data_IF_251364161823
#
_entry.id   IF_251364161823
#
_cell.length_a   1.000
_cell.length_b   1.000
_cell.length_c   1.000
_cell.angle_alpha   90.00
_cell.angle_beta   90.00
_cell.angle_gamma   90.00
#
_symmetry.space_group_name_H-M   'P 1'
#
loop_
_entity.id
_entity.type
_entity.pdbx_description
1 polymer ?
#
# COMPACT_ATOMS: atom_id res chain seq x y z
N UNK A 1 -6.66 52.98 5.50
CA UNK A 1 -7.67 52.05 6.68
C UNK A 1 -7.95 50.51 6.12
N UNK A 2 -8.28 50.19 5.05
CA UNK A 2 -8.03 49.18 4.16
C UNK A 2 -7.22 48.00 4.64
N UNK A 3 -5.87 48.16 4.13
CA UNK A 3 -4.63 47.41 4.39
C UNK A 3 -4.26 47.27 5.82
N UNK A 4 -4.96 47.92 6.57
CA UNK A 4 -4.89 47.53 8.24
C UNK A 4 -5.74 46.48 8.49
N UNK A 5 -7.07 46.48 8.15
CA UNK A 5 -8.12 45.65 8.28
C UNK A 5 -8.19 44.37 7.37
N UNK A 6 -6.81 44.30 6.27
CA UNK A 6 -6.50 42.93 5.58
C UNK A 6 -5.26 42.20 6.59
N UNK A 7 -4.61 43.09 6.96
CA UNK A 7 -2.66 42.33 7.75
C UNK A 7 -4.25 41.83 9.30
N UNK A 8 -4.96 42.25 9.96
CA UNK A 8 -5.90 41.92 10.71
C UNK A 8 -6.71 40.57 10.40
N UNK A 9 -7.04 40.48 9.34
CA UNK A 9 -7.42 39.36 8.81
C UNK A 9 -6.66 38.21 8.64
N UNK A 10 -5.92 38.54 7.87
CA UNK A 10 -4.34 37.33 7.41
C UNK A 10 -3.86 36.83 8.94
N UNK A 11 -3.79 38.09 10.09
CA UNK A 11 -3.38 37.54 11.49
C UNK A 11 -4.45 36.41 11.97
N UNK A 12 -5.66 37.03 11.91
CA UNK A 12 -6.61 35.86 12.45
C UNK A 12 -6.33 35.27 11.81
N UNK A 13 -6.04 34.14 10.72
CA UNK A 13 -6.43 33.41 10.05
C UNK A 13 -5.32 32.57 10.48
N UNK A 14 -4.01 33.11 10.47
CA UNK A 14 -2.88 32.27 11.21
C UNK A 14 -2.87 32.04 12.27
N UNK A 15 -3.26 32.88 12.88
CA UNK A 15 -3.57 32.43 14.36
C UNK A 15 -4.72 31.17 15.04
N UNK A 16 -5.66 31.45 13.96
CA UNK A 16 -6.69 30.19 13.93
C UNK A 16 -5.74 29.14 13.50
N UNK A 17 -5.37 28.77 12.20
CA UNK A 17 -4.50 27.63 11.75
C UNK A 17 -3.41 27.72 13.04
N UNK A 18 -2.45 28.59 13.44
CA UNK A 18 -1.63 27.70 14.44
C UNK A 18 -2.55 27.22 16.00
N UNK A 19 -3.43 27.81 16.16
CA UNK A 19 -4.54 27.22 17.24
C UNK A 19 -5.14 25.73 17.15
N UNK A 20 -5.82 25.72 15.65
CA UNK A 20 -6.60 24.37 15.01
C UNK A 20 -4.79 23.54 15.46
N UNK A 21 -3.78 23.70 14.64
CA UNK A 21 -2.55 23.00 14.74
C UNK A 21 -1.58 22.44 15.86
N UNK A 22 -1.79 23.48 17.06
CA UNK A 22 -1.68 23.26 18.06
C UNK A 22 -2.48 22.20 19.05
N UNK A 23 -3.74 22.01 19.10
CA UNK A 23 -4.83 21.26 19.37
C UNK A 23 -4.68 20.10 18.35
N UNK A 24 -4.38 19.99 17.16
CA UNK A 24 -4.01 18.74 16.45
C UNK A 24 -3.12 17.83 16.70
N UNK A 25 -1.64 18.48 17.32
CA UNK A 25 -0.41 18.24 17.91
C UNK A 25 -0.93 17.41 19.72
N UNK A 26 -1.61 18.21 20.10
CA UNK A 26 -1.81 17.65 21.30
C UNK A 26 -3.07 16.44 21.10
N UNK A 27 -3.73 16.92 20.23
CA UNK A 27 -4.79 15.78 19.75
C UNK A 27 -3.85 14.23 18.90
N UNK A 28 -3.30 14.10 18.59
CA UNK A 28 -2.00 13.48 17.77
C UNK A 28 -1.25 12.46 18.95
N UNK A 29 -0.63 10.85 18.37
CA UNK A 29 -0.78 9.98 19.14
C UNK A 29 0.68 10.62 19.60
N UNK A 30 0.82 10.05 20.56
CA UNK A 30 2.63 10.15 21.23
C UNK A 30 3.44 9.53 20.17
N UNK A 31 4.43 10.05 20.05
CA UNK A 31 5.78 9.29 19.24
C UNK A 31 5.75 7.82 19.55
N UNK A 32 5.95 7.88 20.99
CA UNK A 32 5.82 6.06 21.90
C UNK A 32 4.70 5.38 20.86
N UNK A 33 3.64 5.94 21.70
CA UNK A 33 2.22 5.33 21.06
C UNK A 33 2.34 4.59 19.20
N UNK A 34 3.52 5.49 18.42
CA UNK A 34 3.21 5.31 16.84
C UNK A 34 4.14 3.94 16.92
N UNK A 35 5.37 4.31 17.43
CA UNK A 35 6.84 3.41 17.50
C UNK A 35 5.76 1.72 18.11
N UNK A 36 5.28 2.24 19.19
CA UNK A 36 4.47 0.84 20.33
C UNK A 36 3.82 0.41 19.04
N UNK A 37 3.15 1.06 17.92
CA UNK A 37 2.27 0.59 16.79
C UNK A 37 2.58 -0.40 16.41
N UNK A 38 4.02 0.41 15.43
CA UNK A 38 4.64 -0.63 14.43
C UNK A 38 5.22 -1.49 14.77
N UNK A 39 5.95 -1.56 16.43
CA UNK A 39 6.38 -2.63 16.89
C UNK A 39 5.81 -3.93 17.10
N UNK A 40 4.45 -3.68 17.26
CA UNK A 40 3.52 -4.81 17.85
C UNK A 40 3.23 -5.09 16.53
N UNK A 41 2.61 -4.38 15.54
CA UNK A 41 2.42 -4.68 14.00
C UNK A 41 3.50 -5.87 13.39
N UNK A 42 4.90 -5.19 13.58
CA UNK A 42 5.44 -6.35 13.07
C UNK A 42 6.24 -7.67 13.19
N UNK A 43 5.44 -7.89 15.11
CA UNK A 43 5.88 -8.60 15.72
C UNK A 43 4.91 -9.73 15.19
N UNK A 44 3.18 -8.96 14.92
CA UNK A 44 2.40 -9.62 15.11
C UNK A 44 2.73 -10.61 13.55
N UNK A 45 3.35 -9.82 13.19
CA UNK A 45 3.54 -10.35 11.12
C UNK A 45 4.38 -11.44 11.25
N UNK A 46 5.57 -11.14 12.10
CA UNK A 46 6.47 -11.84 12.52
C UNK A 46 6.01 -13.46 12.56
N UNK A 47 5.02 -12.89 13.96
CA UNK A 47 4.76 -14.46 14.48
C UNK A 47 3.81 -15.33 14.58
N UNK A 48 2.68 -14.53 13.32
CA UNK A 48 1.28 -14.90 12.75
C UNK A 48 1.35 -16.99 12.46
N UNK A 49 3.16 -17.04 11.78
CA UNK A 49 2.58 -18.22 11.27
C UNK A 49 2.72 -19.06 12.18
N UNK A 50 3.41 -19.04 13.37
CA UNK A 50 3.36 -19.82 14.72
C UNK A 50 2.11 -19.84 15.01
N UNK A 51 0.87 -19.13 15.20
CA UNK A 51 -0.29 -19.18 15.45
C UNK A 51 -1.13 -19.36 15.12
N UNK A 52 -1.32 -19.80 12.88
CA UNK A 52 -2.32 -20.28 11.77
C UNK A 52 -3.08 -21.28 12.36
N UNK A 53 -4.08 -21.06 12.24
CA UNK A 53 -5.55 -21.66 12.36
C UNK A 53 -5.41 -22.67 11.26
N UNK A 54 -5.70 -23.85 10.69
CA UNK A 54 -6.82 -24.66 9.28
C UNK A 54 -6.94 -23.75 8.41
N UNK A 55 -7.50 -22.29 8.51
CA UNK A 55 -8.10 -21.66 7.68
C UNK A 55 -7.06 -20.90 6.90
N UNK A 56 -5.84 -20.22 7.81
CA UNK A 56 -4.95 -19.51 8.01
C UNK A 56 -4.01 -20.17 6.80
N UNK A 57 -4.10 -21.58 7.26
CA UNK A 57 -2.68 -22.39 6.34
C UNK A 57 -3.41 -22.41 5.40
N UNK A 58 -4.47 -23.00 4.78
CA UNK A 58 -5.13 -22.63 3.65
C UNK A 58 -5.14 -21.41 2.92
N UNK A 59 -5.42 -20.45 3.21
CA UNK A 59 -4.70 -19.05 2.63
C UNK A 59 -3.76 -18.92 2.07
N UNK A 60 -2.65 -19.48 3.16
CA UNK A 60 -1.35 -19.18 2.76
C UNK A 60 -1.01 -20.11 1.66
N UNK A 61 -1.15 -21.04 1.77
CA UNK A 61 -0.92 -22.48 0.63
C UNK A 61 -1.70 -21.55 -1.12
N UNK A 62 -2.50 -21.61 -0.52
CA UNK A 62 -3.51 -20.96 -1.80
C UNK A 62 -2.96 -20.07 -2.64
N UNK A 63 -2.40 -18.75 -1.44
CA UNK A 63 -1.47 -17.81 -2.33
C UNK A 63 0.24 -18.34 -2.88
N UNK A 64 0.57 -19.35 -1.69
CA UNK A 64 1.84 -19.68 -2.38
C UNK A 64 1.75 -20.39 -3.83
N UNK A 65 0.82 -21.23 -4.12
CA UNK A 65 0.45 -22.10 -5.15
C UNK A 65 0.15 -20.92 -6.32
N UNK A 66 -0.84 -20.09 -6.24
CA UNK A 66 -1.03 -19.19 -7.21
C UNK A 66 0.09 -18.23 -7.57
N UNK A 67 0.60 -17.69 -6.47
CA UNK A 67 2.93 -17.18 -6.76
C UNK A 67 3.42 -18.07 -7.69
N UNK A 68 3.70 -19.28 -7.24
CA UNK A 68 4.12 -20.49 -8.14
C UNK A 68 3.41 -20.94 -9.37
N UNK A 69 2.94 -21.02 -9.59
CA UNK A 69 1.75 -20.46 -11.29
C UNK A 69 2.06 -19.07 -11.74
N UNK A 70 2.30 -18.29 -11.34
CA UNK A 70 2.69 -16.76 -11.64
C UNK A 70 4.34 -16.42 -12.10
N UNK A 71 4.32 -17.31 -11.49
CA UNK A 71 6.38 -17.49 -11.20
C UNK A 71 6.04 -18.35 -12.71
N UNK A 72 6.29 -19.27 -12.93
CA UNK A 72 6.13 -20.11 -13.69
C UNK A 72 5.59 -19.90 -15.09
N UNK A 73 4.48 -19.33 -15.29
CA UNK A 73 4.18 -18.24 -16.44
C UNK A 73 4.59 -16.72 -16.97
N UNK A 74 5.90 -16.40 -15.86
CA UNK A 74 6.35 -15.08 -16.14
C UNK A 74 6.57 -14.45 -17.67
N UNK A 75 7.23 -15.35 -18.27
CA UNK A 75 7.43 -15.15 -19.52
C UNK A 75 6.32 -15.19 -20.62
N UNK A 76 5.52 -16.59 -20.40
CA UNK A 76 4.39 -16.15 -21.27
C UNK A 76 3.74 -14.72 -21.36
N UNK A 77 3.49 -14.50 -19.80
CA UNK A 77 2.77 -13.50 -19.27
C UNK A 77 3.24 -11.93 -20.18
N UNK A 78 4.70 -11.75 -20.00
CA UNK A 78 5.53 -10.52 -20.39
C UNK A 78 5.34 -11.11 -22.02
N UNK A 79 5.19 -11.83 -22.76
CA UNK A 79 4.97 -11.97 -23.99
C UNK A 79 3.66 -11.80 -24.67
N UNK A 80 2.86 -11.95 -23.68
CA UNK A 80 1.55 -11.16 -23.77
C UNK A 80 1.09 -9.61 -23.67
N UNK A 81 1.51 -9.54 -22.72
CA UNK A 81 1.33 -8.23 -22.26
C UNK A 81 2.17 -7.26 -23.49
N UNK A 82 2.87 -7.37 -23.98
CA UNK A 82 4.29 -7.00 -24.87
C UNK A 82 3.67 -6.89 -26.27
N UNK A 83 3.71 -8.26 -26.74
CA UNK A 83 2.45 -8.15 -27.75
C UNK A 83 1.07 -7.29 -28.13
N UNK A 84 0.47 -7.46 -26.83
CA UNK A 84 -1.33 -6.91 -26.60
C UNK A 84 -0.72 -5.37 -26.55
N UNK A 85 -0.14 -4.88 -26.28
CA UNK A 85 0.02 -3.42 -25.73
C UNK A 85 -0.19 -2.42 -27.14
N UNK A 86 -0.96 -1.12 -26.49
CA UNK A 86 -1.37 -0.17 -27.65
C UNK A 86 -1.40 0.72 -26.79
N UNK A 87 -1.60 1.65 -27.52
CA UNK A 87 -2.07 3.93 -26.88
C UNK A 87 -2.91 3.62 -26.09
N UNK A 88 -4.23 2.86 -26.33
CA UNK A 88 -5.24 2.73 -25.72
C UNK A 88 -5.12 2.23 -24.26
N UNK A 89 -4.00 1.23 -24.40
CA UNK A 89 -3.85 0.27 -22.55
C UNK A 89 -2.58 1.39 -22.07
N UNK A 90 -1.68 1.85 -22.76
CA UNK A 90 -0.78 2.61 -22.17
C UNK A 90 -1.30 4.02 -21.87
N UNK A 91 -2.56 4.32 -22.22
CA UNK A 91 -3.45 5.54 -21.35
C UNK A 91 -3.75 5.06 -19.89
N UNK A 92 -4.74 3.72 -20.43
CA UNK A 92 -5.43 3.23 -19.09
C UNK A 92 -4.09 3.04 -17.97
N UNK A 93 -3.31 2.79 -18.53
CA UNK A 93 -1.94 2.55 -17.67
C UNK A 93 -1.43 3.71 -16.83
N UNK A 94 -1.41 4.92 -17.51
CA UNK A 94 -1.08 5.88 -16.88
C UNK A 94 -2.36 6.72 -15.83
N UNK A 95 -3.46 6.02 -15.91
CA UNK A 95 -4.39 6.56 -14.87
C UNK A 95 -4.24 5.70 -13.85
N UNK A 96 -3.78 4.42 -13.99
CA UNK A 96 -3.64 3.42 -12.77
C UNK A 96 -2.61 3.77 -11.96
N UNK A 97 -1.27 4.27 -12.42
CA UNK A 97 0.02 4.25 -11.66
C UNK A 97 -0.09 4.62 -10.70
N UNK A 98 -0.80 6.05 -11.13
CA UNK A 98 -0.75 6.98 -9.23
C UNK A 98 -1.17 6.74 -8.13
N UNK A 99 -2.22 5.46 -8.55
CA UNK A 99 -3.14 4.72 -7.45
C UNK A 99 -1.95 4.02 -6.53
N UNK A 100 -1.02 3.31 -6.96
CA UNK A 100 -0.07 2.31 -6.69
C UNK A 100 1.22 3.06 -6.20
N UNK A 101 1.16 4.99 -6.27
CA UNK A 101 2.39 5.30 -5.98
C UNK A 101 1.84 6.47 -4.63
N UNK A 102 1.92 7.85 -4.86
CA UNK A 102 1.79 8.91 -4.15
C UNK A 102 -0.02 8.90 -3.96
N UNK A 103 -0.74 8.90 -4.65
CA UNK A 103 -2.23 9.15 -3.94
C UNK A 103 -2.60 8.41 -3.25
N UNK A 104 -1.92 7.00 -2.89
CA UNK A 104 -2.40 6.45 -1.78
C UNK A 104 -2.59 7.31 0.03
N UNK A 105 -1.18 7.69 -0.20
CA UNK A 105 -0.40 8.14 1.06
C UNK A 105 -1.71 9.46 0.88
N UNK A 106 -1.75 10.78 -0.25
CA UNK A 106 -2.40 11.64 -0.16
C UNK A 106 -4.38 11.14 0.66
N UNK A 107 -4.71 10.07 0.15
CA UNK A 107 -5.71 10.03 0.38
C UNK A 107 -5.90 9.91 1.82
N UNK A 108 -4.92 8.53 2.47
CA UNK A 108 -5.18 8.46 3.70
C UNK A 108 -4.97 9.47 4.40
N UNK A 109 -3.62 10.54 4.20
CA UNK A 109 -3.68 11.84 5.18
C UNK A 109 -4.60 12.67 5.08
N UNK A 110 -5.21 12.66 4.04
CA UNK A 110 -6.53 13.42 3.96
C UNK A 110 -7.88 12.60 4.87
N UNK A 111 -7.95 11.49 4.26
CA UNK A 111 -8.56 11.09 5.51
C UNK A 111 -8.37 11.05 7.40
N UNK A 112 -7.02 10.87 7.25
CA UNK A 112 -6.61 11.45 9.04
C UNK A 112 -7.17 12.77 9.24
N UNK A 113 -6.86 13.63 8.08
CA UNK A 113 -6.74 15.51 9.11
C UNK A 113 -8.29 15.20 8.68
N UNK A 114 -8.83 15.21 7.52
CA UNK A 114 -10.64 15.43 7.42
C UNK A 114 -11.45 14.43 9.04
N UNK A 115 -10.50 13.62 9.42
CA UNK A 115 -11.58 12.85 10.90
C UNK A 115 -11.12 13.47 12.24
N UNK A 116 -9.77 14.69 12.10
CA UNK A 116 -9.37 15.12 13.67
C UNK A 116 -10.45 16.52 13.04
N UNK A 117 -10.37 17.14 11.76
CA UNK A 117 -11.12 18.31 11.83
C UNK A 117 -12.85 17.95 12.24
N UNK A 118 -13.35 17.07 11.67
CA UNK A 118 -14.85 16.38 11.09
C UNK A 118 -15.51 15.66 12.39
N UNK A 119 -14.27 15.28 13.80
CA UNK A 119 -14.42 14.37 14.48
C UNK A 119 -15.30 13.34 13.78
N UNK A 120 -14.66 12.69 12.82
CA UNK A 120 -14.80 11.34 12.41
C UNK A 120 -14.04 10.17 12.86
N UNK A 121 -14.08 9.71 13.66
CA UNK A 121 -13.52 8.86 14.30
C UNK A 121 -12.66 7.80 13.14
N UNK A 122 -13.48 7.47 12.03
CA UNK A 122 -13.59 5.76 11.57
C UNK A 122 -12.66 6.82 10.26
N UNK A 123 -13.09 8.47 10.12
CA UNK A 123 -11.93 8.27 8.93
C UNK A 123 -10.44 8.74 9.27
N UNK A 124 -10.65 8.98 10.40
CA UNK A 124 -9.50 9.24 11.15
C UNK A 124 -8.42 7.79 11.43
N UNK A 125 -9.31 6.65 11.93
CA UNK A 125 -8.49 5.30 12.01
C UNK A 125 -7.94 4.56 10.82
N UNK A 126 -9.11 5.32 9.25
CA UNK A 126 -8.81 4.77 8.24
C UNK A 126 -7.31 5.10 7.96
N UNK A 127 -7.47 6.37 8.16
CA UNK A 127 -6.21 7.30 7.58
C UNK A 127 -4.73 6.90 8.25
N UNK A 128 -4.88 6.43 9.66
CA UNK A 128 -4.12 6.26 10.25
C UNK A 128 -3.58 4.72 10.21
N UNK A 129 -4.32 3.44 9.82
CA UNK A 129 -4.00 2.17 9.54
C UNK A 129 -3.82 2.34 8.49
N UNK A 130 -4.26 2.78 7.36
CA UNK A 130 -3.69 2.70 6.31
C UNK A 130 -2.01 2.89 5.55
N UNK A 131 -1.62 4.24 6.28
CA UNK A 131 -0.72 4.74 6.18
C UNK A 131 0.59 4.01 6.75
N UNK A 132 0.01 3.61 8.12
CA UNK A 132 0.97 2.23 8.62
C UNK A 132 1.39 1.16 8.02
N UNK A 133 0.30 0.55 7.45
CA UNK A 133 0.02 -0.77 6.13
C UNK A 133 0.89 -0.34 5.30
N UNK A 134 0.44 0.63 4.81
CA UNK A 134 1.68 1.29 3.10
C UNK A 134 2.93 0.89 3.93
N UNK A 135 3.44 1.65 5.37
CA UNK A 135 4.86 2.11 5.41
C UNK A 135 5.37 0.62 5.70
N UNK A 136 4.91 -0.66 6.48
CA UNK A 136 5.14 -1.72 7.36
C UNK A 136 5.06 -2.32 5.56
N UNK A 137 4.12 -2.50 4.81
CA UNK A 137 4.55 -2.95 3.66
C UNK A 137 5.47 -2.44 2.52
N UNK A 138 5.77 -1.47 2.30
CA UNK A 138 7.05 -1.05 1.63
C UNK A 138 8.49 -1.26 2.60
N UNK A 139 8.44 -1.37 3.87
CA UNK A 139 9.64 -1.98 4.80
C UNK A 139 10.01 -3.57 3.75
N UNK A 140 8.38 -4.17 3.79
CA UNK A 140 8.62 -5.46 3.70
C UNK A 140 9.26 -5.75 2.29
N UNK A 141 8.37 -4.78 1.70
CA UNK A 141 8.77 -4.96 0.30
C UNK A 141 10.00 -4.88 -0.38
N UNK A 142 10.68 -3.64 0.10
CA UNK A 142 12.15 -3.20 0.05
C UNK A 142 13.23 -4.43 0.21
N UNK A 143 13.06 -4.53 1.83
CA UNK A 143 13.99 -5.78 1.95
C UNK A 143 14.35 -7.03 1.21
N UNK A 144 12.91 -7.45 0.60
CA UNK A 144 12.85 -9.01 -0.16
C UNK A 144 13.54 -8.19 -1.66
N UNK A 145 13.05 -6.99 -2.52
CA UNK A 145 13.89 -6.52 -3.39
C UNK A 145 15.31 -6.41 -3.46
N UNK A 146 15.51 -5.73 -2.24
CA UNK A 146 17.34 -6.08 -1.93
C UNK A 146 17.69 -7.28 -1.55
N UNK A 147 17.13 -8.27 -1.46
CA UNK A 147 17.12 -9.75 -1.19
C UNK A 147 17.18 -10.49 -2.19
N UNK A 148 16.44 -10.45 -3.15
CA UNK A 148 16.46 -11.47 -4.24
C UNK A 148 17.55 -10.57 -5.63
N UNK A 149 17.13 -9.20 -5.64
CA UNK A 149 17.88 -8.75 -6.64
C UNK A 149 17.38 -9.44 -7.97
N UNK A 150 15.65 -9.06 -8.48
CA UNK A 150 15.69 -9.67 -9.80
C UNK A 150 15.57 -8.69 -10.72
N UNK A 151 15.72 -9.47 -12.08
CA UNK A 151 15.67 -8.23 -13.41
C UNK A 151 14.58 -7.80 -13.47
N UNK A 152 13.84 -6.81 -14.14
CA UNK A 152 13.18 -6.13 -14.84
C UNK A 152 12.97 -6.85 -16.02
N UNK A 153 11.15 -6.93 -16.48
CA UNK A 153 11.48 -7.39 -17.65
C UNK A 153 12.16 -6.88 -18.80
N UNK A 154 11.83 -5.13 -18.65
CA UNK A 154 12.71 -4.82 -19.77
C UNK A 154 14.25 -4.79 -20.11
N UNK A 155 14.64 -5.44 -18.76
CA UNK A 155 16.25 -5.55 -18.68
C UNK A 155 16.74 -7.16 -19.75
N UNK A 156 15.49 -7.70 -20.66
CA UNK A 156 15.88 -8.88 -21.15
C UNK A 156 16.70 -9.94 -20.70
N UNK A 157 16.90 -10.04 -19.75
CA UNK A 157 17.62 -10.98 -19.10
C UNK A 157 16.96 -12.34 -18.88
N UNK A 158 15.54 -12.57 -19.27
CA UNK A 158 15.01 -13.83 -18.64
C UNK A 158 14.08 -13.71 -17.53
N UNK A 159 13.10 -14.10 -17.09
CA UNK A 159 12.25 -13.93 -15.80
C UNK A 159 12.81 -14.71 -14.29
N UNK A 160 14.03 -15.42 -15.09
CA UNK A 160 14.41 -16.31 -13.90
C UNK A 160 16.29 -15.31 -13.41
N UNK A 161 15.86 -14.22 -13.92
CA UNK A 161 17.18 -14.01 -13.31
C UNK A 161 17.58 -13.24 -12.07
N UNK A 162 18.53 -13.47 -11.25
CA UNK A 162 18.18 -12.86 -9.73
C UNK A 162 19.57 -12.72 -9.60
N UNK A 163 20.08 -12.41 -9.28
CA UNK A 163 21.59 -11.87 -8.61
C UNK A 163 21.65 -12.00 -7.29
N UNK A 164 20.53 -11.92 -6.67
CA UNK A 164 20.71 -12.24 -4.95
C UNK A 164 21.07 -11.02 -3.95
N UNK A 165 21.16 -10.32 -3.03
CA UNK A 165 21.80 -9.87 -2.33
C UNK A 165 22.84 -8.85 -2.52
N UNK A 166 21.76 -7.48 -3.44
CA UNK A 166 22.71 -6.80 -4.13
C UNK A 166 22.28 -5.24 -3.36
N UNK A 167 23.44 -4.52 -2.64
CA UNK A 167 22.90 -3.33 -1.92
C UNK A 167 23.30 -1.57 -2.99
N UNK A 168 23.66 -2.58 -3.99
CA UNK A 168 24.33 -1.10 -5.11
C UNK A 168 23.06 -1.85 -6.72
N UNK A 169 22.11 -1.85 -6.90
CA UNK A 169 21.23 -2.46 -7.42
C UNK A 169 20.96 -1.61 -8.57
N UNK A 170 21.13 -2.22 -10.06
CA UNK A 170 20.90 -1.05 -11.26
C UNK A 170 19.66 -0.79 -11.25
N UNK A 171 19.50 0.10 -12.10
CA UNK A 171 17.83 0.51 -12.39
C UNK A 171 16.80 -0.35 -12.97
N UNK A 172 17.87 -1.25 -13.74
CA UNK A 172 17.38 -2.80 -14.39
C UNK A 172 17.39 -4.01 -13.91
N UNK A 173 17.15 -3.54 -11.78
CA UNK A 173 16.85 -4.76 -11.07
C UNK A 173 15.46 -4.57 -10.22
N UNK A 174 15.89 -5.30 -9.06
CA UNK A 174 14.77 -5.19 -8.43
C UNK A 174 13.26 -5.15 -8.37
N UNK A 175 13.09 -6.10 -9.19
CA UNK A 175 11.68 -6.55 -9.91
C UNK A 175 10.74 -6.58 -9.11
N UNK A 176 11.17 -8.15 -7.96
CA UNK A 176 10.11 -8.80 -7.49
C UNK A 176 10.27 -8.18 -5.56
N UNK A 177 9.77 -7.87 -5.30
CA UNK A 177 8.22 -7.68 -5.67
C UNK A 177 7.70 -6.41 -5.91
N UNK A 178 6.15 -5.93 -6.57
CA UNK A 178 6.02 -4.68 -7.10
C UNK A 178 5.69 -3.51 -6.07
N UNK A 179 6.37 -2.77 -6.05
CA UNK A 179 6.16 -1.78 -4.85
C UNK A 179 4.91 -0.76 -5.27
N UNK A 180 4.29 -0.82 -6.14
CA UNK A 180 3.21 -0.42 -6.68
C UNK A 180 1.98 -1.18 -6.50
N UNK A 181 2.08 -2.87 -6.20
CA UNK A 181 1.28 -3.39 -6.42
C UNK A 181 1.06 -3.68 -4.96
N UNK A 182 1.91 -3.54 -4.00
CA UNK A 182 2.17 -3.86 -2.22
C UNK A 182 1.57 -2.55 -1.87
N UNK A 183 1.72 -1.53 -2.45
CA UNK A 183 0.87 0.22 -1.56
C UNK A 183 -0.46 0.26 -2.23
N UNK A 184 -0.57 -0.52 -3.36
CA UNK A 184 -2.58 -0.21 -3.43
C UNK A 184 -3.25 -1.51 -3.02
N UNK A 185 -2.72 -2.38 -3.05
CA UNK A 185 -3.19 -3.87 -2.19
C UNK A 185 -3.36 -3.31 -0.81
N UNK A 186 -2.18 -2.90 -0.12
CA UNK A 186 -2.09 -2.56 1.59
C UNK A 186 -3.64 -1.08 1.30
N UNK A 187 -3.54 -0.64 0.57
CA UNK A 187 -4.61 0.54 0.94
C UNK A 187 -6.22 0.35 0.35
N UNK A 188 -5.92 -0.71 -0.14
CA UNK A 188 -7.55 -1.25 -1.01
C UNK A 188 -8.19 -1.90 0.31
N UNK A 189 -6.94 -3.03 1.12
CA UNK A 189 -7.40 -3.90 2.04
C UNK A 189 -7.42 -3.24 3.67
N UNK A 190 -6.88 -1.85 4.08
CA UNK A 190 -7.53 -1.13 4.93
C UNK A 190 -8.76 -0.80 4.38
N UNK A 191 -8.60 -0.20 3.51
CA UNK A 191 -9.95 0.77 3.25
C UNK A 191 -11.33 -0.29 2.97
N UNK A 192 -11.21 -1.25 2.44
CA UNK A 192 -12.65 -3.00 2.71
C UNK A 192 -12.89 -3.46 3.82
N UNK A 193 -11.33 -3.17 4.98
CA UNK A 193 -11.80 -3.80 6.10
C UNK A 193 -12.19 -2.97 6.92
N UNK A 194 -12.19 -1.62 6.80
CA UNK A 194 -12.79 -0.24 7.57
C UNK A 194 -14.21 -0.14 7.05
N UNK A 195 -14.39 -0.21 5.77
CA UNK A 195 -16.15 0.10 4.85
C UNK A 195 -16.24 -1.11 4.31
N UNK A 196 -16.58 -2.39 5.06
CA UNK A 196 -17.26 -3.40 4.17
C UNK A 196 -17.90 -3.62 3.52
N UNK A 197 -18.55 -1.96 2.68
CA UNK A 197 -19.61 -2.34 1.80
C UNK A 197 -19.24 -2.62 0.68
N UNK A 198 -20.18 -3.62 -0.29
CA UNK A 198 -19.88 -4.21 -1.13
C UNK A 198 -19.41 -3.07 -2.11
N UNK A 199 -20.37 -2.06 -2.55
CA UNK A 199 -19.58 -0.80 -3.27
C UNK A 199 -18.87 0.18 -2.91
N UNK A 200 -17.75 -0.57 -2.03
CA UNK A 200 -16.66 0.27 -1.58
C UNK A 200 -15.41 -0.68 -1.64
N UNK A 201 -15.71 -1.93 -0.95
CA UNK A 201 -15.06 -3.06 -1.08
C UNK A 201 -14.49 -3.66 -2.49
N UNK A 202 -15.70 -3.84 -3.40
CA UNK A 202 -15.25 -4.08 -4.83
C UNK A 202 -14.47 -2.85 -5.65
N UNK A 203 -15.10 -2.45 -5.48
CA UNK A 203 -14.46 -0.88 -6.49
C UNK A 203 -13.07 -0.25 -5.99
N UNK A 204 -12.38 -0.52 -4.50
CA UNK A 204 -10.89 -0.64 -4.16
C UNK A 204 -10.37 -1.37 -4.81
N UNK A 205 -10.35 -2.72 -4.70
CA UNK A 205 -9.50 -4.22 -5.03
C UNK A 205 -9.66 -4.15 -6.65
N UNK A 206 -10.70 -3.67 -7.16
CA UNK A 206 -10.64 -3.30 -8.84
C UNK A 206 -9.33 -2.29 -9.18
N UNK A 207 -9.38 -0.89 -8.27
CA UNK A 207 -8.87 -0.39 -9.01
C UNK A 207 -7.27 -0.65 -8.36
N UNK A 208 -6.93 -1.63 -7.51
CA UNK A 208 -5.65 -2.53 -6.77
C UNK A 208 -5.01 -3.34 -7.53
N UNK A 209 -6.31 -3.61 -8.92
CA UNK A 209 -5.79 -4.54 -9.60
C UNK A 209 -5.61 -3.65 -10.81
N UNK A 210 -6.28 -2.74 -11.41
CA UNK A 210 -5.77 -2.36 -12.54
C UNK A 210 -4.46 -1.45 -12.14
N UNK A 211 -3.80 -1.10 -11.22
CA UNK A 211 -2.52 -0.78 -10.77
C UNK A 211 -1.59 -2.01 -11.02
N UNK A 212 -1.85 -3.32 -10.27
CA UNK A 212 -1.26 -4.78 -10.90
C UNK A 212 -1.08 -4.38 -12.52
N UNK A 213 -2.08 -4.53 -12.75
CA UNK A 213 -2.13 -4.73 -14.66
C UNK A 213 -1.28 -3.85 -15.18
N UNK A 214 -1.66 -2.24 -14.87
CA UNK A 214 -0.49 -1.18 -15.26
C UNK A 214 0.42 -1.28 -14.99
N UNK A 215 1.27 -2.12 -13.98
CA UNK A 215 2.87 -2.96 -14.09
C UNK A 215 3.34 -3.69 -15.26
N UNK A 216 2.47 -4.68 -15.84
CA UNK A 216 2.69 -5.57 -16.50
C UNK A 216 2.39 -5.21 -17.93
N UNK A 217 1.63 -4.42 -18.34
CA UNK A 217 1.23 -3.29 -18.90
C UNK A 217 2.78 -2.45 -19.65
N UNK A 218 3.21 -1.91 -18.64
CA UNK A 218 4.23 -1.02 -18.50
C UNK A 218 6.06 -1.51 -18.84
N UNK A 219 6.06 -3.28 -18.54
CA UNK A 219 6.77 -4.13 -18.64
C UNK A 219 7.79 -3.83 -18.06
N UNK A 220 7.43 -3.60 -16.74
CA UNK A 220 8.50 -2.94 -15.84
C UNK A 220 8.10 -4.09 -14.57
N UNK A 221 7.24 -5.04 -14.50
CA UNK A 221 7.29 -5.87 -13.46
C UNK A 221 6.56 -7.01 -14.00
N UNK A 222 7.30 -8.79 -13.85
CA UNK A 222 6.49 -9.96 -14.29
C UNK A 222 5.44 -10.08 -13.23
N UNK A 223 4.56 -10.94 -13.74
CA UNK A 223 3.27 -11.44 -13.18
C UNK A 223 3.36 -11.65 -12.00
N UNK A 224 4.21 -12.77 -11.33
CA UNK A 224 4.21 -13.08 -10.13
C UNK A 224 5.13 -11.92 -9.21
N UNK A 225 5.74 -10.80 -9.88
CA UNK A 225 5.71 -9.65 -9.15
C UNK A 225 5.00 -9.01 -8.37
N UNK A 226 3.75 -8.87 -9.05
CA UNK A 226 2.50 -7.61 -9.11
C UNK A 226 1.52 -9.34 -8.03
N UNK A 227 1.90 -10.67 -8.16
CA UNK A 227 0.87 -11.62 -7.30
C UNK A 227 1.61 -11.33 -5.99
N UNK A 228 3.01 -11.80 -6.48
CA UNK A 228 3.37 -11.23 -4.69
C UNK A 228 2.95 -10.42 -4.36
N UNK A 229 3.44 -9.36 -5.01
CA UNK A 229 3.59 -7.67 -4.18
C UNK A 229 1.94 -7.69 -3.27
N UNK A 230 0.80 -7.68 -4.47
CA UNK A 230 -0.68 -7.72 -4.11
C UNK A 230 -1.11 -8.60 -2.74
N UNK A 231 -0.13 -9.86 -2.56
CA UNK A 231 -0.47 -10.60 -1.70
C UNK A 231 0.10 -10.10 -0.38
N UNK A 232 1.25 -9.50 -0.15
CA UNK A 232 2.01 -8.97 0.62
C UNK A 232 1.15 -7.64 1.36
N UNK A 233 0.36 -6.89 0.13
CA UNK A 233 -0.51 -5.66 0.66
C UNK A 233 -1.71 -6.16 1.34
N UNK A 234 -2.29 -7.37 0.61
CA UNK A 234 -3.26 -7.18 1.27
C UNK A 234 -3.28 -7.52 2.84
N UNK A 235 -2.55 -8.36 2.79
CA UNK A 235 -2.63 -9.82 4.43
C UNK A 235 -2.14 -8.42 5.38
N UNK A 236 -1.33 -7.85 5.11
CA UNK A 236 -0.48 -6.55 5.95
C UNK A 236 -1.67 -5.67 6.13
N UNK A 237 -2.40 -5.34 5.52
CA UNK A 237 -3.68 -4.43 5.50
C UNK A 237 -4.36 -5.16 6.76
N UNK A 238 -4.97 -6.57 6.28
CA UNK A 238 -5.86 -7.11 6.92
C UNK A 238 -5.61 -7.57 8.41
N UNK A 239 -4.45 -7.85 8.31
CA UNK A 239 -3.47 -8.11 10.06
C UNK A 239 -3.79 -6.52 10.61
N UNK A 240 -3.47 -5.83 10.07
CA UNK A 240 -3.19 -4.21 10.75
C UNK A 240 -4.61 -3.77 11.20
N UNK A 241 -6.02 -4.01 10.69
CA UNK A 241 -6.91 -3.38 10.51
C UNK A 241 -7.81 -4.51 11.51
N UNK A 242 -7.64 -6.23 11.74
CA UNK A 242 -7.90 -6.87 12.45
C UNK A 242 -7.53 -6.81 14.17
N UNK A 243 -6.34 -6.53 13.95
CA UNK A 243 -5.41 -5.97 15.35
C UNK A 243 -6.07 -5.07 15.59
N UNK A 244 -6.24 -3.59 15.12
CA UNK A 244 -6.69 -2.70 15.89
C UNK A 244 -8.50 -2.60 16.32
N UNK A 245 -8.89 -3.92 15.50
CA UNK A 245 -10.59 -3.84 15.86
C UNK A 245 -10.60 -4.53 17.07
N UNK A 246 -9.42 -5.92 17.75
CA UNK A 246 -9.51 -6.25 18.58
C UNK A 246 -8.77 -5.27 19.91
N UNK A 247 -8.30 -4.62 19.76
CA UNK A 247 -7.83 -3.56 20.97
C UNK A 247 -9.06 -2.51 20.84
N UNK A 248 -9.27 -2.27 20.16
CA UNK A 248 -10.94 -1.28 19.96
C UNK A 248 -12.08 -1.47 19.40
N UNK A 249 -12.78 -2.88 20.38
CA UNK A 249 -14.12 -2.98 19.55
C UNK A 249 -15.23 -2.51 19.13
N UNK A 250 -15.32 -1.08 20.03
CA UNK A 250 -16.27 -0.31 19.55
C UNK A 250 -15.53 0.67 18.38
N UNK A 251 -14.78 0.77 17.63
CA UNK A 251 -14.31 1.40 16.60
C UNK A 251 -14.96 0.66 15.12
N UNK A 252 -15.78 -0.18 15.36
CA UNK A 252 -16.79 -0.78 14.25
C UNK A 252 -17.17 0.35 13.01
#
# INVERSE_FOLDING_TARGET
MFQSQVSKLLLAILLITLSACSNIFAQSSSVDQVANDFYQDGKSLVTSPFHWQKKDRIVALSFLAASSIAFATDEESQKLFARNRTDFSNRSADFFRPLGDKLPFWALGGMYAAGLVLKDQKAKDTGYLGLRAILITQGITTGLKYSFDRARPFADKGAYYFKGFDFSPSDFSLSLPSGHATTAFAFASVVAHQYPRWWVKYPVYLLATGVAWSRLNDNVHFLSDVVVGGGIGYFVGEKIVHRHQKEHPNSR
#
